data_IF_674909120796
#
_entry.id   IF_674909120796
#
_cell.length_a   1.000
_cell.length_b   1.000
_cell.length_c   1.000
_cell.angle_alpha   90.00
_cell.angle_beta   90.00
_cell.angle_gamma   90.00
#
_symmetry.space_group_name_H-M   'P 1'
#
loop_
_entity.id
_entity.type
_entity.pdbx_description
1 polymer ?
#
# COMPACT_ATOMS: atom_id res chain seq x y z
N UNK A 1 -30.54 10.43 15.81
CA UNK A 1 -29.60 9.50 17.06
C UNK A 1 -29.12 8.31 16.08
N UNK A 2 -27.86 9.23 14.94
CA UNK A 2 -27.20 8.06 14.15
C UNK A 2 -26.14 7.02 14.93
N UNK A 3 -26.74 5.91 14.66
CA UNK A 3 -26.03 5.32 15.18
C UNK A 3 -24.78 4.30 14.72
N UNK A 4 -23.68 5.81 14.70
CA UNK A 4 -22.15 5.69 14.36
C UNK A 4 -21.68 3.95 14.48
N UNK A 5 -21.46 3.33 12.57
CA UNK A 5 -20.93 2.23 12.60
C UNK A 5 -19.29 2.26 13.39
N UNK A 6 -19.18 1.30 14.03
CA UNK A 6 -17.90 1.13 15.07
C UNK A 6 -16.53 1.11 14.30
N UNK A 7 -15.74 1.52 14.60
CA UNK A 7 -14.17 1.16 14.04
C UNK A 7 -14.04 -0.06 13.40
N UNK A 8 -14.37 -1.00 14.25
CA UNK A 8 -14.56 -2.94 14.27
C UNK A 8 -15.20 -2.94 13.33
N UNK A 9 -16.30 -2.63 13.30
CA UNK A 9 -17.43 -2.61 12.06
C UNK A 9 -16.70 -2.31 10.92
N UNK A 10 -16.36 -1.39 10.59
CA UNK A 10 -15.77 -1.02 9.38
C UNK A 10 -14.92 -1.44 8.95
N UNK A 11 -13.81 -1.66 9.88
CA UNK A 11 -13.03 -2.88 9.58
C UNK A 11 -12.82 -4.22 8.98
N UNK A 12 -14.27 -4.77 9.58
CA UNK A 12 -14.79 -5.86 8.77
C UNK A 12 -14.81 -5.69 7.84
N UNK A 13 -15.77 -4.68 7.41
CA UNK A 13 -16.60 -4.37 5.91
C UNK A 13 -15.02 -4.68 4.95
N UNK A 14 -14.30 -3.45 5.12
CA UNK A 14 -13.10 -3.52 4.62
C UNK A 14 -12.54 -4.46 4.14
N UNK A 15 -12.12 -5.49 5.48
CA UNK A 15 -11.56 -6.99 5.33
C UNK A 15 -12.64 -7.59 4.17
N UNK A 16 -14.00 -7.84 4.28
CA UNK A 16 -14.44 -8.12 3.44
C UNK A 16 -14.38 -8.20 1.70
N UNK A 17 -14.34 -6.58 2.09
CA UNK A 17 -14.02 -6.13 0.48
C UNK A 17 -12.86 -7.04 -0.25
N UNK A 18 -11.18 -6.75 0.78
CA UNK A 18 -10.12 -7.45 0.52
C UNK A 18 -10.61 -8.73 0.15
N UNK A 19 -11.23 -8.86 1.07
CA UNK A 19 -11.31 -11.07 0.91
C UNK A 19 -11.85 -11.03 -0.74
N UNK A 20 -13.46 -10.50 -0.94
CA UNK A 20 -13.44 -10.35 -2.66
C UNK A 20 -13.06 -9.84 -3.60
N UNK A 21 -12.15 -9.27 -3.44
CA UNK A 21 -11.42 -8.51 -4.39
C UNK A 21 -9.92 -8.59 -3.90
N UNK A 22 -9.29 -9.93 -3.98
CA UNK A 22 -8.11 -10.30 -3.61
C UNK A 22 -7.16 -9.29 -4.06
N UNK A 23 -6.47 -8.88 -3.29
CA UNK A 23 -5.29 -7.54 -3.84
C UNK A 23 -3.93 -8.73 -4.66
N UNK A 24 -3.40 -8.19 -5.48
CA UNK A 24 -2.51 -8.66 -6.42
C UNK A 24 -0.87 -9.05 -5.29
N UNK A 25 -1.19 -8.36 -4.22
CA UNK A 25 0.04 -9.02 -2.72
C UNK A 25 -0.61 -10.33 -2.60
N UNK A 26 -1.49 -10.63 -2.44
CA UNK A 26 -2.10 -11.80 -2.07
C UNK A 26 -2.49 -12.67 -2.99
N UNK A 27 -2.12 -12.82 -3.96
CA UNK A 27 -2.70 -13.72 -5.50
C UNK A 27 -1.75 -14.90 -5.58
N UNK A 28 -2.83 -16.07 -5.11
CA UNK A 28 -2.37 -17.55 -4.75
C UNK A 28 -2.33 -18.02 -3.38
N UNK A 29 -2.95 -16.75 -2.34
CA UNK A 29 -3.07 -17.17 -1.29
C UNK A 29 -3.77 -18.07 -0.86
N UNK A 30 -3.88 -18.89 0.26
CA UNK A 30 -5.18 -19.77 0.09
C UNK A 30 -6.56 -18.30 1.15
N UNK A 31 -7.56 -19.07 1.27
CA UNK A 31 -8.53 -17.83 1.53
C UNK A 31 -7.81 -18.03 3.19
N UNK A 32 -7.32 -19.22 3.99
CA UNK A 32 -7.41 -19.28 4.78
C UNK A 32 -6.25 -18.37 5.58
N UNK A 33 -4.97 -18.95 4.64
CA UNK A 33 -3.45 -17.91 4.86
C UNK A 33 -3.68 -16.67 4.49
N UNK A 34 -5.03 -16.04 3.42
CA UNK A 34 -4.89 -14.59 3.27
C UNK A 34 -6.12 -13.83 4.81
N UNK A 35 -6.54 -14.45 5.30
CA UNK A 35 -7.57 -14.31 6.80
C UNK A 35 -6.21 -14.31 7.71
N UNK A 36 -5.44 -15.26 7.80
CA UNK A 36 -4.60 -15.23 8.80
C UNK A 36 -3.52 -14.17 9.06
N UNK A 37 -3.34 -13.81 7.13
CA UNK A 37 -2.16 -12.60 7.73
C UNK A 37 -2.71 -11.35 7.62
N UNK A 38 -4.39 -10.93 7.63
CA UNK A 38 -4.68 -9.93 7.49
C UNK A 38 -4.62 -9.67 8.97
N UNK A 39 -4.95 -10.85 10.09
CA UNK A 39 -5.07 -10.71 10.98
C UNK A 39 -4.22 -9.58 11.92
N UNK A 40 -2.78 -10.01 11.42
CA UNK A 40 -1.81 -9.78 11.72
C UNK A 40 -1.70 -8.17 11.88
N UNK A 41 -2.63 -7.41 11.29
CA UNK A 41 -2.21 -6.04 10.82
C UNK A 41 -3.48 -5.01 12.09
N UNK A 42 -2.69 -4.21 11.95
CA UNK A 42 -3.08 -3.49 13.53
C UNK A 42 -4.11 -2.12 12.26
N UNK A 43 -4.93 -2.35 12.84
CA UNK A 43 -5.54 -1.40 12.45
C UNK A 43 -5.84 0.42 12.85
N UNK A 44 -5.51 0.99 11.78
CA UNK A 44 -5.73 2.77 12.39
C UNK A 44 -6.17 3.48 11.49
N UNK A 45 -6.99 4.43 12.00
CA UNK A 45 -7.70 5.46 11.38
C UNK A 45 -7.01 6.59 10.98
N UNK A 46 -7.21 7.00 9.65
CA UNK A 46 -6.44 8.58 9.51
C UNK A 46 -7.88 9.49 8.92
N UNK A 47 -7.74 10.69 9.30
CA UNK A 47 -8.91 11.75 8.72
C UNK A 47 -8.34 11.89 7.38
N UNK A 48 -9.12 12.72 6.69
CA UNK A 48 -8.32 13.99 5.62
C UNK A 48 -7.30 14.55 5.81
N UNK A 49 -5.99 14.51 5.29
CA UNK A 49 -4.74 15.42 5.28
C UNK A 49 -4.08 14.90 6.53
N UNK A 50 -4.13 13.99 7.26
CA UNK A 50 -3.72 13.20 7.87
C UNK A 50 -2.60 12.65 6.89
N UNK A 51 -0.80 12.47 7.95
CA UNK A 51 0.06 11.64 7.26
C UNK A 51 0.38 10.31 7.73
N UNK A 52 -0.15 9.42 6.60
CA UNK A 52 0.28 7.89 6.56
C UNK A 52 1.02 7.80 7.25
N UNK A 53 2.44 7.73 6.20
CA UNK A 53 3.59 7.53 5.41
C UNK A 53 3.79 9.24 5.36
N UNK A 54 5.25 9.63 6.14
CA UNK A 54 6.23 10.69 6.25
C UNK A 54 7.82 10.16 5.38
N UNK A 55 7.95 10.44 4.91
CA UNK A 55 9.19 9.96 4.06
C UNK A 55 10.63 10.37 4.55
N UNK A 56 10.61 11.19 6.03
CA UNK A 56 11.48 11.56 6.77
C UNK A 56 11.42 10.17 7.75
N UNK A 57 10.65 9.40 7.90
CA UNK A 57 10.34 8.71 8.78
C UNK A 57 10.95 7.85 9.00
N UNK A 58 11.90 7.67 10.61
CA UNK A 58 13.42 6.75 10.23
C UNK A 58 12.54 5.00 10.98
N UNK A 59 11.20 4.71 10.85
CA UNK A 59 10.25 3.87 10.98
C UNK A 59 9.93 3.11 9.61
N UNK A 60 11.29 2.58 9.16
CA UNK A 60 11.61 1.33 7.91
C UNK A 60 10.69 0.57 7.92
N UNK A 61 10.54 -0.42 9.27
CA UNK A 61 10.12 -1.83 9.42
C UNK A 61 8.43 -2.40 9.29
N UNK A 62 7.88 -1.31 8.78
CA UNK A 62 6.47 -1.60 8.53
C UNK A 62 6.29 -1.00 7.49
N UNK A 63 4.63 -1.73 7.01
CA UNK A 63 3.96 -1.48 5.34
C UNK A 63 2.45 -1.24 5.82
N UNK A 64 1.12 -1.06 4.95
CA UNK A 64 0.40 -0.46 5.49
C UNK A 64 -0.82 -1.24 4.28
N UNK A 65 -1.71 -1.56 4.50
CA UNK A 65 -2.76 -1.90 3.53
C UNK A 65 -4.16 -0.86 3.78
N UNK A 66 -4.41 -0.65 2.70
CA UNK A 66 -5.29 0.47 2.87
C UNK A 66 -6.93 -0.39 2.41
N UNK A 67 -7.73 -0.80 3.91
CA UNK A 67 -8.54 -1.14 3.49
C UNK A 67 -10.15 -0.48 3.54
N UNK A 68 -10.00 1.27 3.82
CA UNK A 68 -11.48 1.91 3.58
C UNK A 68 -10.49 3.27 2.93
N UNK A 69 -11.44 3.80 2.15
CA UNK A 69 -10.73 4.80 1.90
C UNK A 69 -9.50 5.69 0.93
N UNK A 70 -9.17 6.59 0.50
CA UNK A 70 -8.25 6.74 -0.15
C UNK A 70 -7.20 7.54 0.00
N UNK A 71 -6.13 7.44 -0.43
CA UNK A 71 -4.78 8.03 -0.11
C UNK A 71 -3.60 8.55 -1.41
N UNK A 72 -3.17 9.84 -1.11
CA UNK A 72 -2.11 10.53 -2.55
C UNK A 72 -0.95 10.39 -1.74
N UNK A 73 -0.36 9.96 -2.56
CA UNK A 73 1.45 9.91 -2.59
C UNK A 73 2.21 11.25 -3.53
N UNK A 74 3.19 11.72 -2.68
CA UNK A 74 3.57 12.91 -2.91
C UNK A 74 5.24 12.53 -2.63
N UNK A 75 6.09 13.60 -3.25
CA UNK A 75 7.23 13.21 -3.33
C UNK A 75 7.74 15.04 -4.01
N UNK A 76 8.52 15.80 -2.71
CA UNK A 76 9.27 16.84 -3.62
C UNK A 76 8.56 18.02 -3.83
N UNK A 77 7.10 17.67 -3.09
CA UNK A 77 5.46 18.29 -3.44
C UNK A 77 5.07 18.03 -4.85
N UNK A 78 5.68 16.71 -5.58
CA UNK A 78 4.89 16.54 -6.38
C UNK A 78 3.59 15.42 -6.23
N UNK A 79 2.63 15.30 -6.68
CA UNK A 79 1.20 14.17 -6.64
C UNK A 79 2.31 13.34 -7.57
N UNK A 80 2.33 11.81 -7.37
CA UNK A 80 3.46 10.20 -7.74
C UNK A 80 1.81 10.03 -8.56
N UNK A 81 0.72 9.12 -6.77
CA UNK A 81 -0.24 8.32 -7.37
C UNK A 81 -1.49 9.10 -6.41
N UNK A 82 -2.45 8.30 -6.51
CA UNK A 82 -3.38 7.65 -5.79
C UNK A 82 -3.81 6.43 -5.75
N UNK A 83 -3.93 6.28 -4.08
CA UNK A 83 -3.67 4.82 -4.19
C UNK A 83 -5.47 4.68 -2.93
N UNK A 84 -6.07 3.73 -2.75
CA UNK A 84 -7.12 3.13 -2.44
C UNK A 84 -7.12 1.31 -1.64
N UNK A 85 -8.36 1.12 -1.54
CA UNK A 85 -8.93 0.14 -1.02
C UNK A 85 -8.16 -1.51 -1.68
N UNK A 86 -7.09 -1.91 -0.91
CA UNK A 86 -6.34 -3.05 -2.03
C UNK A 86 -5.46 -2.68 -1.89
N UNK A 87 -4.62 -1.42 -1.73
CA UNK A 87 -2.93 -1.14 -2.29
C UNK A 87 -2.29 -1.12 -1.03
N UNK A 88 -1.14 -1.51 -0.96
CA UNK A 88 0.32 -1.64 0.17
C UNK A 88 0.75 -0.51 0.07
N UNK A 89 1.09 -0.15 1.10
CA UNK A 89 1.97 0.92 0.99
C UNK A 89 3.59 0.83 1.48
N UNK A 90 4.53 1.11 1.51
CA UNK A 90 5.92 0.40 2.62
C UNK A 90 6.07 -0.72 1.88
N UNK A 91 6.12 -1.06 0.59
CA UNK A 91 6.55 -2.61 0.48
C UNK A 91 8.13 -2.69 0.46
N UNK A 92 8.89 -1.81 0.43
CA UNK A 92 9.84 -1.70 0.67
C UNK A 92 10.58 -2.44 2.32
N UNK A 93 9.72 -2.60 3.04
CA UNK A 93 10.01 -3.01 4.53
C UNK A 93 10.32 -4.81 4.36
N UNK A 94 9.97 -5.13 3.54
CA UNK A 94 10.44 -6.50 3.09
C UNK A 94 11.99 -6.37 2.74
N UNK A 95 12.57 -6.03 2.16
CA UNK A 95 13.98 -5.63 1.38
C UNK A 95 14.65 -4.72 2.25
N UNK A 96 15.89 -4.62 1.85
CA UNK A 96 16.84 -3.51 2.32
C UNK A 96 16.63 -2.17 3.09
N UNK A 97 17.18 -1.64 3.58
CA UNK A 97 16.14 -0.34 4.45
C UNK A 97 16.81 0.79 3.64
N UNK A 98 16.33 0.93 2.76
CA UNK A 98 15.99 1.96 1.62
C UNK A 98 14.86 2.93 2.24
N UNK A 99 14.96 4.74 2.62
CA UNK A 99 14.09 5.45 3.28
C UNK A 99 12.83 4.98 2.90
N UNK A 100 12.21 5.67 3.60
CA UNK A 100 10.77 5.89 2.56
C UNK A 100 10.85 6.75 1.78
N UNK A 101 10.45 6.46 0.63
CA UNK A 101 10.59 6.83 -1.03
C UNK A 101 9.50 7.92 -1.17
N UNK A 102 8.78 8.05 -0.65
CA UNK A 102 7.61 8.77 -0.63
C UNK A 102 6.98 9.30 0.68
N UNK A 103 6.16 10.17 0.68
CA UNK A 103 5.20 10.91 1.75
C UNK A 103 3.89 10.37 1.10
N UNK A 104 2.68 10.01 2.41
CA UNK A 104 1.55 9.47 1.71
C UNK A 104 0.36 10.18 2.56
N UNK A 105 -0.17 10.84 2.41
CA UNK A 105 -1.14 11.21 3.24
C UNK A 105 -2.70 10.78 2.69
N UNK A 106 -3.96 10.95 3.96
CA UNK A 106 -5.10 10.54 3.60
C UNK A 106 -5.93 11.43 2.62
N UNK A 107 -6.60 11.12 1.65
CA UNK A 107 -7.19 12.00 0.70
C UNK A 107 -8.69 12.35 1.58
N UNK A 108 -9.35 11.06 1.88
CA UNK A 108 -10.58 11.22 2.70
C UNK A 108 -10.43 10.51 4.24
N UNK A 109 -11.46 10.08 4.72
CA UNK A 109 -11.19 9.38 5.88
C UNK A 109 -10.56 7.96 5.61
N UNK A 110 -9.44 7.57 5.72
CA UNK A 110 -8.80 6.02 5.98
C UNK A 110 -8.89 5.21 7.08
N UNK A 111 -9.29 3.86 6.93
CA UNK A 111 -8.59 2.85 7.67
C UNK A 111 -7.58 1.93 6.80
N UNK A 112 -6.19 1.80 7.48
CA UNK A 112 -5.04 1.04 7.16
C UNK A 112 -5.10 -0.07 8.29
N UNK A 113 -4.06 -1.44 7.72
CA UNK A 113 -3.80 -1.75 8.04
C UNK A 113 -1.98 -1.98 8.53
N UNK A 114 -1.81 -1.55 9.65
CA UNK A 114 -0.26 -1.45 9.76
C UNK A 114 0.34 -2.99 10.03
N UNK A 115 1.35 -3.15 9.29
CA UNK A 115 2.35 -4.36 9.68
C UNK A 115 3.37 -4.35 10.00
N UNK A 116 3.96 -5.10 11.41
CA UNK A 116 5.28 -4.97 11.41
C UNK A 116 6.13 -6.03 10.45
N UNK A 117 7.35 -5.91 10.05
CA UNK A 117 7.93 -6.29 9.55
C UNK A 117 8.23 -7.67 10.55
N UNK A 118 8.96 -8.00 12.01
CA UNK A 118 8.81 -8.91 12.91
C UNK A 118 7.82 -10.21 12.60
N UNK A 119 6.64 -9.17 12.55
CA UNK A 119 5.39 -10.18 12.67
C UNK A 119 5.44 -10.90 11.54
N UNK A 120 5.10 -9.85 10.35
CA UNK A 120 5.33 -10.68 9.22
C UNK A 120 5.92 -11.75 8.74
N UNK A 121 7.64 -11.82 9.28
CA UNK A 121 8.35 -12.72 9.24
C UNK A 121 8.16 -14.11 10.02
N UNK A 122 7.40 -13.53 11.26
CA UNK A 122 7.40 -15.19 12.42
C UNK A 122 5.97 -15.64 11.66
N UNK A 123 5.13 -15.01 11.28
CA UNK A 123 3.96 -15.49 10.64
C UNK A 123 4.67 -16.63 9.12
N UNK A 124 5.47 -16.28 8.46
CA UNK A 124 6.11 -17.22 7.09
C UNK A 124 6.88 -18.39 8.14
N UNK A 125 7.88 -17.53 8.75
CA UNK A 125 8.83 -18.55 9.20
C UNK A 125 7.48 -20.18 9.92
N UNK A 126 5.89 -19.89 10.69
CA UNK A 126 5.00 -20.96 10.45
C UNK A 126 4.46 -21.77 9.78
N UNK A 127 4.36 -21.22 8.36
CA UNK A 127 3.41 -21.78 6.97
C UNK A 127 4.69 -22.17 5.68
N UNK A 128 4.16 -23.28 5.01
CA UNK A 128 5.05 -23.61 3.61
C UNK A 128 5.78 -22.90 3.15
N UNK A 129 7.24 -22.70 2.97
CA UNK A 129 8.03 -21.87 2.36
C UNK A 129 7.49 -21.40 1.26
N UNK A 130 7.21 -22.08 -0.09
CA UNK A 130 6.32 -21.41 -1.43
C UNK A 130 5.30 -20.59 -1.03
N UNK A 131 4.60 -20.30 0.02
CA UNK A 131 3.79 -18.48 0.96
C UNK A 131 4.55 -17.51 0.64
N UNK A 132 5.90 -17.73 0.98
CA UNK A 132 6.72 -16.67 1.40
C UNK A 132 7.23 -16.28 -0.02
N UNK A 133 7.45 -17.68 -1.22
CA UNK A 133 8.09 -16.96 -2.02
C UNK A 133 6.66 -16.46 -3.03
N UNK A 134 5.72 -16.47 -2.91
CA UNK A 134 4.52 -16.15 -3.42
C UNK A 134 4.12 -14.78 -3.30
N UNK A 135 4.45 -14.22 -2.22
CA UNK A 135 4.33 -13.03 -1.25
C UNK A 135 5.41 -11.76 -1.43
N UNK A 136 6.57 -12.57 -2.05
CA UNK A 136 7.81 -11.96 -2.68
C UNK A 136 7.76 -11.60 -3.94
N UNK A 137 6.91 -12.69 -4.57
CA UNK A 137 7.10 -12.22 -6.38
C UNK A 137 5.97 -11.75 -6.43
N UNK A 138 5.05 -11.33 -5.53
CA UNK A 138 3.70 -10.65 -5.40
C UNK A 138 4.43 -9.63 -5.50
N UNK A 139 4.75 -8.88 -4.36
CA UNK A 139 5.39 -7.83 -4.46
C UNK A 139 6.41 -6.67 -5.32
N UNK A 140 7.24 -8.04 -5.80
CA UNK A 140 8.08 -7.94 -7.58
C UNK A 140 7.73 -7.27 -8.56
N UNK A 141 6.19 -7.64 -8.34
CA UNK A 141 5.18 -7.61 -9.99
C UNK A 141 4.61 -6.53 -9.64
N UNK A 142 4.16 -5.81 -8.41
CA UNK A 142 3.65 -4.57 -7.91
C UNK A 142 4.98 -3.23 -8.43
N UNK A 143 5.99 -3.62 -7.98
CA UNK A 143 6.89 -2.64 -8.09
C UNK A 143 6.76 -2.35 -9.37
N UNK A 144 7.02 -3.44 -10.61
CA UNK A 144 7.31 -3.33 -11.68
C UNK A 144 6.04 -2.79 -12.44
N UNK A 145 4.99 -3.31 -11.84
CA UNK A 145 3.75 -2.64 -12.47
C UNK A 145 3.88 -0.72 -12.12
N UNK A 146 4.24 -0.75 -11.21
CA UNK A 146 4.63 0.79 -10.73
C UNK A 146 5.82 1.30 -11.97
N UNK A 147 6.95 0.73 -11.55
CA UNK A 147 8.14 1.23 -12.66
C UNK A 147 7.79 1.28 -14.18
N UNK A 148 6.66 0.65 -14.38
CA UNK A 148 6.41 0.83 -16.00
C UNK A 148 5.33 1.98 -16.13
N UNK A 149 4.45 1.77 -15.63
CA UNK A 149 3.28 3.24 -15.19
C UNK A 149 4.70 4.41 -14.91
N UNK A 150 5.64 4.59 -14.29
CA UNK A 150 6.26 5.60 -14.26
C UNK A 150 7.25 6.15 -15.29
N UNK A 151 7.56 5.29 -16.09
CA UNK A 151 8.25 5.34 -17.16
C UNK A 151 7.36 5.82 -18.60
N UNK A 152 6.16 4.97 -17.88
CA UNK A 152 5.50 5.92 -19.29
C UNK A 152 4.93 7.24 -19.04
N UNK A 153 4.61 7.67 -17.73
CA UNK A 153 4.52 8.78 -17.55
C UNK A 153 6.13 10.16 -18.02
N UNK A 154 6.89 9.71 -17.76
CA UNK A 154 7.89 10.07 -18.07
C UNK A 154 7.66 10.52 -19.49
N UNK A 155 8.27 9.78 -20.09
CA UNK A 155 8.25 9.51 -21.70
C UNK A 155 6.96 10.51 -22.31
N UNK A 156 5.30 10.84 -21.48
CA UNK A 156 4.82 11.11 -21.78
C UNK A 156 4.92 12.94 -21.66
N UNK A 157 5.66 13.23 -20.49
CA UNK A 157 6.49 14.12 -20.05
C UNK A 157 7.35 15.00 -21.11
N UNK A 158 8.57 14.21 -21.19
CA UNK A 158 9.14 14.47 -22.26
C UNK A 158 8.98 15.31 -23.98
N UNK A 159 7.94 14.39 -23.87
CA UNK A 159 7.09 14.60 -25.02
C UNK A 159 6.58 15.67 -24.96
N UNK A 160 5.77 16.18 -24.27
CA UNK A 160 5.26 17.73 -24.13
C UNK A 160 6.10 18.50 -23.55
N UNK A 161 7.09 18.40 -23.72
CA UNK A 161 8.01 19.39 -23.19
C UNK A 161 8.74 19.79 -24.72
N UNK A 162 9.18 18.56 -25.57
CA UNK A 162 9.83 18.89 -27.06
C UNK A 162 9.13 19.51 -27.67
N UNK A 163 7.30 19.15 -27.52
CA UNK A 163 6.36 19.97 -28.63
C UNK A 163 6.19 21.59 -27.94
N UNK A 164 6.46 21.53 -26.55
CA UNK A 164 6.28 23.26 -26.40
C UNK A 164 7.45 24.01 -27.00
N UNK A 165 8.84 23.43 -26.81
CA UNK A 165 10.16 24.05 -27.65
C UNK A 165 10.14 24.46 -28.99
N UNK A 166 9.18 24.08 -29.59
CA UNK A 166 9.04 23.74 -31.18
C UNK A 166 8.03 25.03 -31.76
N UNK A 167 7.56 25.87 -31.00
CA UNK A 167 6.34 26.66 -31.12
C UNK A 167 7.13 28.30 -31.07
N UNK A 168 8.52 28.34 -30.40
CA UNK A 168 9.21 29.46 -30.41
C UNK A 168 8.72 30.18 -32.21
#
# INVERSE_FOLDING_TARGET
MEHGITLQQRVNEGLGQVLRNVPLLFRNFAPEDLRDFLRLGHAQLYKPDEVIIDEASTELDTAFLIVQGNASVWKDDLHLATIGVGDILGETFLFNKMGRTASVSATDEVIALKFRRSEVLDFFRKKPERLFKLFTINIVEIQQRRISSMNAKMIQLQKRLMNREGVE
#
